data_IF_761951472900
#
_entry.id   IF_761951472900
#
_cell.length_a   1.000
_cell.length_b   1.000
_cell.length_c   1.000
_cell.angle_alpha   90.00
_cell.angle_beta   90.00
_cell.angle_gamma   90.00
#
_symmetry.space_group_name_H-M   'P 1'
#
loop_
_entity.id
_entity.type
_entity.pdbx_description
1 polymer ?
#
# COMPACT_ATOMS: atom_id res chain seq x y z
N UNK A 1 11.83 28.35 -5.83
CA UNK A 1 12.71 26.85 -5.32
C UNK A 1 14.34 27.78 -6.33
N UNK A 2 14.82 28.20 -5.24
CA UNK A 2 16.08 28.79 -5.68
C UNK A 2 16.69 26.99 -6.14
N UNK A 3 17.55 27.55 -7.96
CA UNK A 3 18.14 26.27 -8.37
C UNK A 3 19.57 25.90 -7.48
N UNK A 4 19.71 24.52 -6.84
CA UNK A 4 20.44 23.95 -6.51
C UNK A 4 21.74 23.62 -7.41
N UNK A 5 22.65 24.24 -6.88
CA UNK A 5 23.92 24.63 -8.25
C UNK A 5 24.37 22.96 -8.46
N UNK A 6 25.61 23.18 -9.63
CA UNK A 6 26.33 21.53 -9.76
C UNK A 6 26.70 20.94 -8.80
N UNK A 7 27.35 21.77 -7.47
CA UNK A 7 27.69 21.00 -6.75
C UNK A 7 27.06 20.47 -5.58
N UNK A 8 25.53 20.54 -6.20
CA UNK A 8 24.94 20.25 -4.75
C UNK A 8 25.27 18.60 -4.83
N UNK A 9 24.88 18.28 -3.40
CA UNK A 9 24.77 16.63 -3.20
C UNK A 9 23.81 15.76 -4.18
N UNK A 10 23.20 14.82 -4.56
CA UNK A 10 22.74 13.48 -5.05
C UNK A 10 22.13 13.09 -4.09
N UNK A 11 20.86 12.63 -4.24
CA UNK A 11 20.12 11.82 -3.62
C UNK A 11 19.59 11.18 -4.45
N UNK A 12 19.43 9.35 -4.25
CA UNK A 12 18.73 8.25 -5.43
C UNK A 12 17.29 8.21 -4.77
N UNK A 13 16.29 8.11 -5.34
CA UNK A 13 14.99 7.77 -5.10
C UNK A 13 14.53 6.50 -5.88
N UNK A 14 14.48 5.45 -5.03
CA UNK A 14 13.70 4.34 -6.02
C UNK A 14 12.89 3.83 -5.54
N UNK A 15 11.37 4.32 -6.48
CA UNK A 15 9.94 3.87 -6.12
C UNK A 15 9.02 3.89 -6.92
N UNK A 16 7.86 4.16 -6.68
CA UNK A 16 6.88 4.21 -7.85
C UNK A 16 7.27 5.82 -8.14
N UNK A 17 6.87 6.18 -9.67
CA UNK A 17 7.05 7.45 -10.04
C UNK A 17 6.00 8.30 -10.75
N UNK A 18 5.14 7.63 -10.82
CA UNK A 18 3.56 8.22 -11.52
C UNK A 18 3.26 9.53 -11.09
N UNK A 19 3.42 10.03 -9.93
CA UNK A 19 3.53 11.10 -9.92
C UNK A 19 4.67 12.47 -10.04
N UNK A 20 5.26 12.01 -10.49
CA UNK A 20 6.85 12.96 -10.07
C UNK A 20 6.98 14.01 -11.75
N UNK A 21 6.30 13.71 -12.74
CA UNK A 21 5.95 14.24 -13.87
C UNK A 21 5.25 15.87 -13.13
N UNK A 22 3.86 15.35 -12.90
CA UNK A 22 2.92 16.55 -12.21
C UNK A 22 3.61 16.94 -11.61
N UNK A 23 4.62 16.63 -10.15
CA UNK A 23 4.99 17.28 -9.29
C UNK A 23 6.15 18.32 -9.72
N UNK A 24 6.89 17.56 -10.92
CA UNK A 24 7.85 18.43 -11.50
C UNK A 24 7.34 19.98 -12.35
N UNK A 25 6.31 19.82 -12.44
CA UNK A 25 5.25 20.61 -13.25
C UNK A 25 4.55 21.82 -12.23
N UNK A 26 4.71 21.56 -11.21
CA UNK A 26 3.79 22.22 -9.66
C UNK A 26 2.85 21.94 -9.91
N UNK A 27 1.90 20.85 -10.34
CA UNK A 27 0.55 20.48 -10.48
C UNK A 27 0.48 19.13 -9.79
N UNK A 28 1.09 18.50 -8.90
CA UNK A 28 0.37 17.38 -8.06
C UNK A 28 -0.60 17.37 -8.31
N UNK A 29 -1.47 18.20 -7.48
CA UNK A 29 -2.76 18.27 -7.06
C UNK A 29 -3.53 17.63 -8.40
N UNK A 30 -2.89 18.03 -9.69
CA UNK A 30 -4.13 17.72 -10.73
C UNK A 30 -3.44 15.80 -11.05
N UNK A 31 -2.78 15.08 -10.50
CA UNK A 31 -2.37 13.78 -10.82
C UNK A 31 -3.92 13.03 -10.93
N UNK A 32 -4.18 12.34 -11.58
CA UNK A 32 -5.19 11.75 -12.07
C UNK A 32 -5.46 10.67 -10.85
N UNK A 33 -4.20 10.34 -10.66
CA UNK A 33 -4.14 9.11 -9.98
C UNK A 33 -3.78 9.01 -8.21
N UNK A 34 -3.71 10.43 -7.92
CA UNK A 34 -2.90 10.82 -6.70
C UNK A 34 -3.75 10.47 -5.16
N UNK A 35 -5.08 10.57 -5.48
CA UNK A 35 -5.85 9.49 -4.59
C UNK A 35 -5.98 8.24 -4.36
N UNK A 36 -5.46 7.37 -5.49
CA UNK A 36 -5.72 5.97 -5.47
C UNK A 36 -4.82 5.18 -4.50
N UNK A 37 -3.24 5.94 -4.40
CA UNK A 37 -2.89 5.13 -3.28
C UNK A 37 -1.50 5.80 -3.11
N UNK A 38 -1.59 5.93 -1.30
CA UNK A 38 -0.75 6.74 -0.80
C UNK A 38 0.85 7.13 -1.16
N UNK A 39 1.19 6.26 -1.79
CA UNK A 39 2.87 6.24 -2.41
C UNK A 39 2.79 7.35 -4.01
N UNK A 40 1.51 7.64 -4.39
CA UNK A 40 1.96 8.83 -5.35
C UNK A 40 2.13 10.09 -4.91
N UNK A 41 1.42 10.45 -3.57
CA UNK A 41 1.86 11.61 -2.70
C UNK A 41 3.09 11.64 -1.90
N UNK A 42 3.98 10.44 -1.32
CA UNK A 42 4.79 9.91 -0.77
C UNK A 42 6.11 10.37 -1.53
N UNK A 43 6.02 9.77 -2.88
CA UNK A 43 7.42 10.19 -3.64
C UNK A 43 7.46 11.53 -3.97
N UNK A 44 6.14 12.56 -3.87
CA UNK A 44 6.60 14.36 -3.98
C UNK A 44 7.34 14.39 -2.83
N UNK A 45 6.52 14.24 -1.62
CA UNK A 45 6.87 14.04 -0.20
C UNK A 45 8.37 13.79 0.01
N UNK A 46 8.83 13.05 -0.64
CA UNK A 46 10.01 12.68 -0.22
C UNK A 46 10.93 13.66 -0.89
N UNK A 47 11.19 13.72 -2.19
CA UNK A 47 11.55 14.33 -2.90
C UNK A 47 11.86 15.99 -1.91
N UNK A 48 10.73 16.43 -1.99
CA UNK A 48 10.49 17.73 -1.46
C UNK A 48 11.48 18.29 -0.29
N UNK A 49 11.07 16.72 0.99
CA UNK A 49 11.98 17.02 2.01
C UNK A 49 13.80 16.79 1.95
N UNK A 50 13.97 16.00 0.68
CA UNK A 50 15.61 15.87 0.10
C UNK A 50 15.91 17.38 -0.40
N UNK A 51 14.68 17.85 -1.20
CA UNK A 51 15.26 19.36 -1.59
C UNK A 51 15.24 20.26 -1.09
N UNK A 52 15.06 20.38 -0.01
CA UNK A 52 14.84 21.56 1.06
C UNK A 52 16.48 21.37 1.78
N UNK A 53 16.48 19.99 2.18
CA UNK A 53 17.96 19.70 2.71
C UNK A 53 19.23 20.08 1.70
N UNK A 54 18.67 20.51 0.81
CA UNK A 54 19.69 21.09 -0.52
C UNK A 54 20.40 19.81 -1.35
N UNK A 55 19.67 18.73 -1.23
CA UNK A 55 19.97 17.76 -2.00
C UNK A 55 19.45 17.61 -3.45
N UNK A 56 20.24 17.34 -5.00
CA UNK A 56 19.60 17.13 -6.37
C UNK A 56 19.00 15.96 -6.33
N UNK A 57 17.78 15.24 -6.26
CA UNK A 57 17.02 14.58 -6.48
C UNK A 57 17.36 13.42 -7.50
N UNK A 58 17.73 12.46 -8.27
CA UNK A 58 17.09 11.96 -9.06
C UNK A 58 16.66 10.50 -8.64
N UNK A 59 15.42 10.10 -9.74
CA UNK A 59 14.65 9.14 -8.78
C UNK A 59 13.98 7.91 -10.28
N UNK A 60 14.19 6.85 -9.78
CA UNK A 60 13.58 5.95 -11.22
C UNK A 60 12.27 5.26 -10.29
N UNK A 61 11.80 4.35 -11.44
CA UNK A 61 10.73 3.79 -10.86
C UNK A 61 10.81 2.33 -10.37
N UNK A 62 10.20 1.83 -9.53
CA UNK A 62 10.69 0.71 -8.69
C UNK A 62 11.18 -0.51 -9.99
N UNK A 63 10.22 -0.76 -10.68
CA UNK A 63 10.82 -1.93 -12.17
C UNK A 63 12.02 -1.04 -13.04
N UNK A 64 11.97 -0.39 -12.59
CA UNK A 64 13.33 0.49 -13.68
C UNK A 64 14.36 -0.80 -13.54
N UNK A 65 14.92 -0.96 -14.73
CA UNK A 65 16.01 -2.15 -14.70
C UNK A 65 17.31 -1.67 -15.33
N UNK A 66 16.99 0.30 -15.54
CA UNK A 66 18.22 0.34 -16.08
C UNK A 66 19.74 0.64 -14.95
N UNK A 67 21.02 0.37 -15.75
CA UNK A 67 21.77 0.46 -14.36
C UNK A 67 21.92 1.58 -13.67
N UNK A 68 22.32 1.44 -12.49
CA UNK A 68 22.80 3.15 -11.48
C UNK A 68 23.83 3.10 -11.75
N UNK A 69 24.86 4.20 -11.40
CA UNK A 69 26.00 5.14 -11.71
C UNK A 69 25.76 5.77 -9.90
N UNK A 70 26.04 4.48 -8.85
CA UNK A 70 25.81 4.72 -7.51
C UNK A 70 26.96 6.09 -6.61
N UNK A 71 28.27 6.35 -7.86
CA UNK A 71 29.18 7.11 -6.81
C UNK A 71 28.45 8.73 -6.90
N UNK A 72 27.72 8.60 -7.56
CA UNK A 72 26.82 10.21 -7.68
C UNK A 72 25.92 10.16 -6.56
N UNK A 73 25.98 9.71 -5.65
CA UNK A 73 25.03 10.13 -4.81
C UNK A 73 25.73 9.93 -3.31
N UNK A 74 25.05 11.09 -2.47
CA UNK A 74 25.56 10.54 -1.18
C UNK A 74 24.25 9.79 -0.23
N UNK A 75 23.46 9.64 -0.42
CA UNK A 75 22.34 9.15 0.08
C UNK A 75 21.72 8.46 -1.32
N UNK A 76 20.85 7.19 -0.51
CA UNK A 76 19.62 6.36 -1.74
C UNK A 76 18.42 5.58 -0.65
N UNK A 77 17.58 6.23 -1.39
CA UNK A 77 15.93 5.43 -0.82
C UNK A 77 15.52 4.59 -1.45
N UNK A 78 15.49 3.46 -1.51
CA UNK A 78 14.95 2.28 -2.08
C UNK A 78 14.38 1.07 -2.12
N UNK A 79 13.21 1.24 -2.59
CA UNK A 79 12.00 0.00 -1.84
C UNK A 79 12.43 -1.56 -2.96
N UNK A 80 13.04 -1.37 -3.93
CA UNK A 80 13.44 -2.67 -4.48
C UNK A 80 14.33 -3.41 -4.23
N UNK A 81 15.28 -4.56 -4.77
CA UNK A 81 16.27 -4.92 -4.41
C UNK A 81 17.88 -4.31 -4.65
N UNK A 82 17.49 -3.04 -5.58
CA UNK A 82 18.79 -2.32 -5.66
C UNK A 82 19.58 -2.10 -4.72
N UNK A 83 19.33 -2.02 -3.64
CA UNK A 83 20.76 -1.73 -2.87
C UNK A 83 21.55 -2.81 -2.91
N UNK A 84 21.44 -3.94 -2.81
CA UNK A 84 22.61 -5.09 -3.50
C UNK A 84 23.42 -4.49 -4.91
N UNK A 85 23.47 -3.62 -5.67
CA UNK A 85 23.77 -2.85 -6.57
C UNK A 85 24.99 -1.93 -6.04
N UNK A 86 24.60 -1.36 -5.05
CA UNK A 86 25.19 -0.12 -4.10
C UNK A 86 26.63 -0.99 -4.05
N UNK A 87 28.04 -0.70 -5.09
CA UNK A 87 29.52 -1.46 -4.36
C UNK A 87 29.61 -0.84 -2.61
N UNK A 88 30.37 -1.52 -1.68
CA UNK A 88 30.26 -1.36 -0.25
C UNK A 88 31.31 -0.15 0.29
N UNK A 89 32.36 -0.18 -0.69
CA UNK A 89 33.51 1.13 -0.56
C UNK A 89 32.66 2.38 -1.28
N UNK A 90 31.58 2.08 -1.58
CA UNK A 90 31.14 3.77 -1.79
C UNK A 90 30.33 4.49 -0.89
N UNK A 91 30.16 5.73 -0.27
CA UNK A 91 29.88 6.28 0.86
C UNK A 91 28.91 6.84 0.95
N UNK A 92 27.83 5.81 -0.22
CA UNK A 92 26.26 6.14 0.11
C UNK A 92 25.71 5.72 1.56
N UNK A 93 24.86 6.56 1.92
CA UNK A 93 23.60 6.46 2.77
C UNK A 93 22.09 5.90 2.40
N UNK A 94 22.74 4.52 2.93
CA UNK A 94 21.50 3.53 2.16
C UNK A 94 20.06 3.53 3.11
N UNK A 95 19.37 3.56 2.32
CA UNK A 95 17.65 3.83 3.07
C UNK A 95 17.16 2.69 2.31
N UNK A 96 16.53 1.57 2.96
CA UNK A 96 15.40 0.59 2.39
C UNK A 96 13.92 1.11 2.81
N UNK A 97 13.19 1.82 2.03
CA UNK A 97 12.23 2.31 2.48
C UNK A 97 11.42 1.00 2.11
N UNK A 98 10.83 0.37 3.27
CA UNK A 98 10.40 -0.45 3.35
C UNK A 98 8.95 -0.08 3.75
N UNK A 99 7.95 -0.85 2.88
CA UNK A 99 6.47 -0.30 2.91
C UNK A 99 5.59 -1.73 2.99
N UNK A 100 6.16 -3.33 3.23
CA UNK A 100 5.83 -4.15 3.01
C UNK A 100 6.30 -5.45 3.79
N UNK A 101 5.90 -6.71 4.18
CA UNK A 101 6.39 -7.44 5.07
C UNK A 101 7.50 -8.09 3.91
N UNK A 102 8.93 -8.72 4.86
CA UNK A 102 9.47 -9.39 3.78
C UNK A 102 9.14 -10.42 2.83
N UNK A 103 9.49 -9.82 1.48
CA UNK A 103 9.14 -11.20 0.29
C UNK A 103 8.91 -12.36 0.65
N UNK A 104 9.64 -13.11 1.29
CA UNK A 104 9.56 -14.81 1.77
C UNK A 104 8.14 -14.67 2.86
N UNK A 105 7.99 -14.21 3.46
CA UNK A 105 6.90 -14.11 3.72
C UNK A 105 5.42 -13.77 3.66
N UNK A 106 5.65 -12.45 2.52
CA UNK A 106 4.64 -12.53 2.26
C UNK A 106 3.93 -13.02 1.01
N UNK A 107 5.14 -13.86 0.31
CA UNK A 107 4.78 -14.40 -1.05
C UNK A 107 4.03 -15.73 -0.37
N UNK A 108 4.58 -16.16 1.01
CA UNK A 108 4.61 -17.55 1.17
C UNK A 108 2.69 -17.43 2.06
N UNK A 109 2.77 -16.19 2.56
CA UNK A 109 1.16 -15.96 3.06
C UNK A 109 -0.20 -15.96 2.05
N UNK A 110 0.72 -15.05 0.99
CA UNK A 110 -0.76 -15.06 -0.36
C UNK A 110 -0.78 -16.68 -0.67
N UNK A 111 -0.02 -17.49 -1.20
CA UNK A 111 0.16 -18.87 -1.10
C UNK A 111 -0.94 -19.47 -0.49
N UNK A 112 -0.69 -19.32 0.82
CA UNK A 112 -1.24 -20.24 1.77
C UNK A 112 -2.55 -19.79 1.51
N UNK A 113 -2.88 -18.25 1.80
CA UNK A 113 -4.53 -18.03 1.75
C UNK A 113 -5.05 -18.27 0.02
N UNK A 114 -4.58 -18.36 -0.80
CA UNK A 114 -4.87 -19.01 -2.44
C UNK A 114 -4.89 -20.61 -1.84
N UNK A 115 -4.22 -21.14 -1.17
CA UNK A 115 -4.30 -23.04 -1.35
C UNK A 115 -5.70 -23.07 -0.34
N UNK A 116 -5.97 -22.17 0.47
CA UNK A 116 -6.77 -22.40 1.82
C UNK A 116 -8.02 -21.96 1.01
N UNK A 117 -8.33 -20.99 0.33
CA UNK A 117 -9.40 -20.64 -0.59
C UNK A 117 -9.71 -21.79 -1.73
N UNK A 118 -8.58 -22.32 -2.27
CA UNK A 118 -9.10 -23.36 -3.00
C UNK A 118 -9.86 -24.67 -2.61
N UNK A 119 -9.06 -25.11 -1.19
CA UNK A 119 -9.59 -26.22 -0.03
C UNK A 119 -11.07 -25.81 -0.03
N UNK A 120 -11.44 -24.81 -0.16
CA UNK A 120 -13.49 -24.54 0.00
C UNK A 120 -14.23 -24.56 -0.70
N UNK A 121 -13.40 -23.88 -1.83
CA UNK A 121 -13.89 -23.21 -3.11
C UNK A 121 -14.30 -24.08 -4.39
N UNK A 122 -13.08 -25.21 -4.26
CA UNK A 122 -12.50 -25.82 -5.59
C UNK A 122 -12.06 -24.94 -6.70
N UNK A 123 -11.83 -23.55 -6.36
CA UNK A 123 -11.35 -22.79 -7.18
C UNK A 123 -10.06 -22.04 -7.39
N UNK A 124 -9.13 -22.14 -7.89
CA UNK A 124 -7.85 -21.66 -8.22
C UNK A 124 -7.71 -20.06 -8.53
N UNK A 125 -7.25 -19.23 -7.62
CA UNK A 125 -6.67 -17.90 -8.49
C UNK A 125 -5.29 -17.36 -8.63
N UNK A 126 -5.48 -15.94 -9.00
CA UNK A 126 -3.93 -15.87 -9.60
C UNK A 126 -3.41 -15.39 -8.39
N UNK A 127 -2.17 -14.97 -8.04
CA UNK A 127 -1.46 -14.68 -7.09
C UNK A 127 -1.29 -13.17 -7.45
N UNK A 128 -1.25 -11.86 -6.99
CA UNK A 128 -1.96 -10.28 -7.41
C UNK A 128 -0.48 -9.44 -6.38
N UNK A 129 -0.19 -10.08 -5.18
CA UNK A 129 0.72 -9.57 -4.45
C UNK A 129 2.04 -9.96 -4.12
N UNK A 130 2.32 -10.78 -4.74
CA UNK A 130 3.68 -11.75 -4.57
C UNK A 130 5.02 -10.42 -4.63
N UNK A 131 5.89 -10.43 -3.97
CA UNK A 131 6.92 -9.56 -4.29
C UNK A 131 7.93 -10.40 -5.01
N UNK A 132 8.78 -9.77 -5.75
CA UNK A 132 10.31 -9.81 -5.94
C UNK A 132 11.25 -10.37 -5.04
N UNK A 133 12.18 -11.51 -5.22
CA UNK A 133 12.93 -11.82 -4.18
C UNK A 133 14.02 -9.94 -3.85
N UNK A 134 14.49 -9.75 -2.81
CA UNK A 134 14.80 -8.45 -2.12
C UNK A 134 15.68 -9.16 -0.82
N UNK A 135 16.90 -8.54 -1.09
CA UNK A 135 17.91 -8.54 0.02
C UNK A 135 18.04 -6.98 0.65
N UNK A 136 17.54 -6.21 0.14
CA UNK A 136 18.18 -4.79 0.12
C UNK A 136 18.00 -4.76 1.72
N UNK A 137 17.49 -4.97 2.36
CA UNK A 137 17.45 -4.51 4.31
C UNK A 137 18.62 -5.04 4.66
N UNK A 138 19.89 -6.46 3.80
CA UNK A 138 21.11 -7.02 4.48
C UNK A 138 22.13 -5.65 4.09
N UNK A 139 22.27 -5.18 2.63
CA UNK A 139 22.33 -3.84 2.49
C UNK A 139 22.61 -2.74 3.02
N UNK A 140 21.04 -2.41 3.11
CA UNK A 140 20.87 -0.97 3.90
C UNK A 140 21.97 -0.72 5.16
N UNK A 141 21.49 0.74 5.61
CA UNK A 141 22.43 1.47 6.93
C UNK A 141 21.17 1.27 7.59
N UNK A 142 20.01 1.67 7.11
CA UNK A 142 18.34 2.24 7.73
C UNK A 142 17.51 1.66 6.85
N UNK A 143 16.31 1.40 7.79
CA UNK A 143 15.08 0.76 7.41
C UNK A 143 14.28 1.37 7.82
N UNK A 144 13.22 1.97 7.14
CA UNK A 144 12.01 2.41 7.60
C UNK A 144 10.80 1.46 7.65
N UNK A 145 10.16 1.60 8.58
CA UNK A 145 8.68 0.55 9.01
C UNK A 145 7.68 1.28 8.76
N UNK A 146 6.48 1.22 8.50
CA UNK A 146 5.33 1.73 8.23
C UNK A 146 4.20 0.69 9.15
N UNK A 147 4.45 -0.29 9.41
CA UNK A 147 4.15 -1.00 10.31
C UNK A 147 4.22 -1.52 12.02
N UNK A 148 3.41 -2.73 12.43
CA UNK A 148 3.45 -3.26 13.31
C UNK A 148 4.91 -3.55 14.36
N UNK A 149 5.39 -3.79 15.51
CA UNK A 149 6.88 -4.28 15.32
C UNK A 149 6.55 -5.84 14.60
N UNK A 150 6.04 -6.56 14.39
CA UNK A 150 5.84 -7.97 13.65
C UNK A 150 6.69 -7.61 12.58
N UNK A 151 6.86 -6.63 11.70
CA UNK A 151 7.07 -6.23 10.31
C UNK A 151 8.75 -6.32 10.34
N UNK A 152 9.24 -5.64 11.68
CA UNK A 152 10.56 -5.74 11.93
C UNK A 152 11.11 -6.66 12.23
N UNK A 153 10.56 -7.60 12.79
CA UNK A 153 10.67 -9.24 12.64
C UNK A 153 11.22 -9.89 11.71
N UNK A 154 10.46 -9.48 10.83
CA UNK A 154 10.65 -10.49 9.32
C UNK A 154 11.73 -9.96 8.65
N UNK A 155 12.55 -8.68 9.03
CA UNK A 155 13.89 -8.40 8.09
C UNK A 155 15.15 -8.53 9.30
N UNK A 156 16.35 -7.81 8.92
CA UNK A 156 17.57 -8.17 8.95
C UNK A 156 17.65 -6.90 10.72
N UNK A 157 18.54 -7.64 11.16
CA UNK A 157 18.71 -6.68 12.32
C UNK A 157 19.78 -5.86 12.67
N UNK A 158 20.58 -5.86 11.13
CA UNK A 158 21.85 -5.08 10.61
C UNK A 158 21.50 -3.61 10.55
N UNK A 159 20.55 -3.15 10.15
CA UNK A 159 20.03 -1.78 9.62
C UNK A 159 19.24 -1.11 11.18
N UNK A 160 19.61 0.09 11.20
CA UNK A 160 18.97 0.61 11.52
C UNK A 160 17.50 0.81 11.85
N UNK A 161 16.57 0.77 12.33
CA UNK A 161 15.33 0.72 12.38
C UNK A 161 14.18 2.46 12.42
N UNK A 162 13.66 2.55 11.35
CA UNK A 162 12.92 3.97 11.95
C UNK A 162 11.57 3.57 11.28
N UNK A 163 10.56 3.45 12.96
CA UNK A 163 8.95 3.30 12.46
C UNK A 163 8.22 4.43 11.63
N UNK A 164 8.12 4.74 10.87
CA UNK A 164 7.07 6.17 10.17
C UNK A 164 5.64 5.85 10.60
N UNK A 165 4.93 6.86 10.44
CA UNK A 165 3.25 7.27 10.14
C UNK A 165 3.03 6.31 9.43
N UNK A 166 1.93 5.52 9.07
CA UNK A 166 1.54 4.89 7.91
C UNK A 166 0.69 6.18 7.23
N UNK A 167 1.18 6.55 6.22
CA UNK A 167 0.85 7.40 5.13
C UNK A 167 -1.18 7.19 4.41
N UNK A 168 -1.47 8.10 4.36
CA UNK A 168 -3.46 8.38 3.46
C UNK A 168 -3.36 8.78 2.59
N UNK A 169 -4.22 8.25 1.33
CA UNK A 169 -4.24 9.08 0.34
C UNK A 169 -5.15 10.25 0.42
N UNK A 170 -6.04 9.99 1.52
CA UNK A 170 -6.96 11.14 1.63
C UNK A 170 -7.39 11.07 3.15
N UNK A 171 -7.22 12.45 3.91
CA UNK A 171 -7.82 12.46 5.28
C UNK A 171 -9.41 12.86 5.31
N UNK A 172 -10.25 12.13 4.97
CA UNK A 172 -11.46 12.45 5.00
C UNK A 172 -11.82 13.48 5.53
N UNK A 173 -13.00 14.67 5.82
CA UNK A 173 -13.89 15.32 6.69
C UNK A 173 -14.35 14.47 8.01
N UNK A 174 -14.11 14.75 9.19
CA UNK A 174 -14.62 14.09 10.48
C UNK A 174 -16.49 14.81 10.45
N UNK A 175 -17.10 13.54 10.04
CA UNK A 175 -18.54 13.84 10.65
C UNK A 175 -19.08 13.28 12.01
N UNK A 176 -20.14 13.28 12.46
CA UNK A 176 -20.75 12.40 13.80
C UNK A 176 -20.94 11.41 13.00
N UNK A 177 -20.95 10.07 13.49
CA UNK A 177 -21.60 9.00 13.40
C UNK A 177 -22.82 8.53 13.93
N UNK A 178 -23.78 8.64 13.75
CA UNK A 178 -24.93 8.01 14.14
C UNK A 178 -24.69 6.33 13.83
N UNK A 179 -24.08 5.93 15.12
CA UNK A 179 -23.95 4.90 15.87
C UNK A 179 -25.09 3.57 15.81
N UNK A 180 -26.45 3.97 15.82
CA UNK A 180 -27.74 3.02 15.74
C UNK A 180 -28.03 2.94 14.52
N UNK A 181 -27.59 3.91 13.54
CA UNK A 181 -27.88 3.19 12.57
C UNK A 181 -26.77 2.43 11.56
N UNK A 182 -25.33 2.76 11.50
CA UNK A 182 -23.94 2.28 11.42
C UNK A 182 -24.27 0.60 12.23
N UNK A 183 -24.48 0.70 13.28
CA UNK A 183 -23.80 -0.96 14.21
C UNK A 183 -24.21 -2.07 13.46
N UNK A 184 -24.71 -2.54 11.48
CA UNK A 184 -25.42 -3.51 11.64
C UNK A 184 -24.17 -3.57 9.69
N UNK A 185 -23.86 -2.60 9.40
CA UNK A 185 -22.89 -2.12 8.72
C UNK A 185 -21.22 -2.22 8.60
N UNK A 186 -20.68 -2.70 7.55
CA UNK A 186 -19.35 -3.03 7.65
C UNK A 186 -18.83 -2.78 6.15
N UNK A 187 -17.60 -2.45 6.10
CA UNK A 187 -16.64 -2.15 5.58
C UNK A 187 -15.49 -2.96 4.51
N UNK A 188 -15.41 -3.72 3.81
CA UNK A 188 -14.47 -3.95 2.82
C UNK A 188 -13.97 -3.27 1.89
N UNK A 189 -12.64 -2.43 2.62
CA UNK A 189 -11.65 -1.98 1.55
C UNK A 189 -10.61 -2.06 1.12
N UNK A 190 -9.94 -2.31 0.05
CA UNK A 190 -9.30 -2.81 -0.79
C UNK A 190 -8.94 -2.72 -2.03
N UNK A 191 -7.58 -2.25 -2.42
CA UNK A 191 -7.44 -2.68 -3.80
C UNK A 191 -6.52 -4.44 -4.14
N UNK A 192 -6.21 -4.25 -5.52
CA UNK A 192 -5.80 -6.10 -5.66
C UNK A 192 -5.18 -6.59 -4.72
N UNK A 193 -5.27 -8.32 -4.61
CA UNK A 193 -5.01 -8.81 -3.92
C UNK A 193 -5.68 -9.60 -2.81
N UNK A 194 -7.16 -9.15 -3.28
CA UNK A 194 -8.24 -9.09 -2.40
C UNK A 194 -8.82 -10.99 -1.18
N UNK A 195 -7.83 -11.79 -1.92
CA UNK A 195 -7.52 -13.27 -1.20
C UNK A 195 -6.60 -12.87 0.06
N UNK A 196 -5.36 -12.24 -0.61
CA UNK A 196 -4.45 -12.20 0.60
C UNK A 196 -5.11 -11.44 1.56
N UNK A 197 -5.70 -10.22 1.07
CA UNK A 197 -6.95 -9.29 1.88
C UNK A 197 -7.84 -9.40 2.66
N UNK A 198 -8.56 -11.20 2.48
CA UNK A 198 -8.93 -11.88 2.99
C UNK A 198 -10.52 -11.73 2.80
N UNK A 199 -10.84 -11.10 1.84
CA UNK A 199 -12.20 -10.78 1.16
C UNK A 199 -13.22 -11.87 0.99
N UNK A 200 -12.18 -13.16 0.74
CA UNK A 200 -12.91 -14.15 0.63
C UNK A 200 -13.87 -14.71 2.35
N UNK A 201 -13.03 -14.59 3.18
CA UNK A 201 -13.17 -14.55 4.43
C UNK A 201 -14.63 -13.66 5.13
N UNK A 202 -14.69 -12.80 4.71
CA UNK A 202 -15.42 -11.89 4.69
C UNK A 202 -16.61 -11.94 4.38
N UNK A 203 -16.62 -12.16 2.72
CA UNK A 203 -18.04 -13.01 2.44
C UNK A 203 -18.51 -13.99 2.60
N UNK A 204 -17.57 -15.08 2.93
CA UNK A 204 -18.17 -16.33 3.05
C UNK A 204 -19.12 -15.98 5.02
N UNK A 205 -18.19 -15.31 5.60
CA UNK A 205 -18.69 -14.99 7.14
C UNK A 205 -20.22 -14.11 7.24
N UNK A 206 -20.52 -12.99 6.07
CA UNK A 206 -21.23 -12.41 6.16
C UNK A 206 -22.42 -13.04 5.27
N UNK A 207 -22.28 -14.09 4.75
CA UNK A 207 -23.23 -14.76 3.80
C UNK A 207 -23.86 -15.41 5.11
N UNK A 208 -23.11 -16.20 6.11
CA UNK A 208 -23.87 -17.01 7.13
C UNK A 208 -24.29 -15.62 8.44
N UNK A 209 -24.21 -14.90 7.64
CA UNK A 209 -25.01 -13.32 9.07
C UNK A 209 -25.71 -12.38 8.07
N UNK A 210 -27.01 -12.45 7.70
CA UNK A 210 -27.85 -12.27 6.82
C UNK A 210 -28.49 -10.88 7.31
N UNK A 211 -28.54 -10.65 9.13
CA UNK A 211 -28.46 -9.47 9.75
C UNK A 211 -27.35 -8.29 9.53
N UNK A 212 -26.22 -8.67 8.92
CA UNK A 212 -25.25 -7.88 8.83
C UNK A 212 -24.81 -6.84 7.58
N UNK A 213 -24.49 -6.23 7.46
CA UNK A 213 -24.12 -5.95 5.72
C UNK A 213 -22.64 -5.88 5.74
N UNK A 214 -22.29 -6.03 4.43
CA UNK A 214 -20.83 -6.22 3.91
C UNK A 214 -20.64 -5.25 2.92
N UNK A 215 -20.05 -4.00 2.62
CA UNK A 215 -19.99 -2.74 1.73
C UNK A 215 -18.35 -3.47 0.94
N UNK A 216 -18.27 -3.54 -0.43
CA UNK A 216 -17.48 -4.19 -0.49
C UNK A 216 -16.75 -3.58 -1.52
N UNK A 217 -15.94 -2.22 -1.12
CA UNK A 217 -15.27 -1.01 -2.27
C UNK A 217 -13.88 -1.70 -2.65
N UNK A 218 -13.48 -1.85 -3.90
CA UNK A 218 -12.41 -2.75 -4.14
C UNK A 218 -12.74 -3.10 -5.74
N UNK A 219 -11.84 -2.86 -6.55
CA UNK A 219 -12.03 -3.16 -8.11
C UNK A 219 -11.60 -5.06 -8.52
N UNK A 220 -12.47 -5.64 -7.65
CA UNK A 220 -12.35 -7.16 -7.49
C UNK A 220 -12.89 -7.99 -9.02
N UNK A 221 -13.84 -7.28 -9.86
CA UNK A 221 -13.96 -7.45 -11.40
C UNK A 221 -12.44 -7.34 -12.14
N UNK A 222 -11.75 -6.82 -11.64
CA UNK A 222 -10.03 -7.43 -12.11
C UNK A 222 -9.31 -8.09 -12.25
N UNK A 223 -9.63 -9.22 -11.37
CA UNK A 223 -8.96 -10.45 -10.43
C UNK A 223 -10.37 -11.67 -11.10
N UNK A 224 -10.53 -11.70 -12.22
CA UNK A 224 -11.43 -12.59 -13.16
C UNK A 224 -12.23 -14.21 -12.23
N UNK A 225 -11.08 -14.85 -11.78
CA UNK A 225 -11.84 -15.98 -11.23
C UNK A 225 -12.48 -15.51 -9.65
N UNK A 226 -11.39 -15.13 -8.81
CA UNK A 226 -12.07 -14.61 -7.74
C UNK A 226 -13.36 -13.84 -7.74
N UNK A 227 -14.40 -13.31 -8.69
CA UNK A 227 -15.05 -11.95 -9.51
C UNK A 227 -16.23 -13.50 -9.63
N UNK A 228 -15.98 -14.42 -10.80
CA UNK A 228 -16.88 -15.44 -11.14
C UNK A 228 -17.33 -15.99 -9.39
N UNK A 229 -16.24 -16.68 -8.71
CA UNK A 229 -16.94 -16.56 -7.49
C UNK A 229 -17.58 -15.69 -6.79
N UNK A 230 -17.68 -14.86 -6.56
CA UNK A 230 -18.44 -13.78 -5.83
C UNK A 230 -19.59 -13.15 -6.30
N UNK A 231 -19.85 -13.06 -7.74
CA UNK A 231 -20.99 -12.68 -8.28
C UNK A 231 -22.14 -13.41 -8.21
N UNK A 232 -22.21 -14.55 -7.84
CA UNK A 232 -23.37 -15.57 -7.32
C UNK A 232 -23.87 -15.65 -6.22
N UNK A 233 -22.68 -15.33 -5.37
CA UNK A 233 -22.64 -15.37 -4.05
C UNK A 233 -23.73 -13.59 -3.70
N UNK A 234 -23.02 -12.56 -4.41
CA UNK A 234 -24.08 -10.97 -4.67
C UNK A 234 -25.12 -11.44 -4.61
N UNK A 235 -25.90 -12.14 -5.65
CA UNK A 235 -27.10 -12.18 -6.31
C UNK A 235 -28.00 -13.15 -5.42
N UNK A 236 -27.10 -14.00 -5.13
CA UNK A 236 -28.36 -14.67 -3.36
C UNK A 236 -28.20 -14.19 -2.06
N UNK A 237 -27.02 -13.28 -1.81
CA UNK A 237 -27.08 -12.43 -0.72
C UNK A 237 -27.45 -11.35 -0.48
N UNK A 238 -28.80 -10.64 -0.19
CA UNK A 238 -28.66 -9.02 -0.25
C UNK A 238 -28.38 -8.23 0.56
N UNK A 239 -27.32 -8.56 1.68
CA UNK A 239 -26.90 -8.57 2.42
C UNK A 239 -25.20 -7.68 2.20
N UNK A 240 -24.96 -8.48 1.15
CA UNK A 240 -23.84 -8.05 0.70
C UNK A 240 -23.50 -7.22 -0.30
N UNK A 241 -22.70 -5.84 -0.48
CA UNK A 241 -23.05 -4.36 -1.56
C UNK A 241 -21.57 -4.55 -2.41
N UNK A 242 -21.42 -4.88 -3.59
CA UNK A 242 -20.43 -4.55 -4.06
C UNK A 242 -20.35 -2.86 -4.81
N UNK A 243 -19.58 -2.23 -4.40
CA UNK A 243 -19.49 -1.13 -5.39
C UNK A 243 -18.51 -0.93 -5.93
N UNK A 244 -17.59 -1.54 -6.54
CA UNK A 244 -16.75 -1.28 -7.09
C UNK A 244 -15.36 -0.32 -6.64
N UNK A 245 -14.63 -0.07 -7.78
CA UNK A 245 -13.68 1.12 -7.05
C UNK A 245 -14.57 2.07 -6.57
N UNK A 246 -13.92 2.67 -5.32
CA UNK A 246 -14.06 3.96 -4.95
C UNK A 246 -13.07 4.32 -4.50
N UNK A 247 -13.75 6.07 -5.01
CA UNK A 247 -12.37 7.06 -4.74
C UNK A 247 -11.98 7.50 -2.93
N UNK A 248 -11.34 7.22 -2.25
CA UNK A 248 -11.60 7.82 -0.76
C UNK A 248 -11.26 8.76 -0.63
N UNK A 249 -10.67 10.18 -1.75
CA UNK A 249 -10.58 11.17 -1.83
C UNK A 249 -12.05 12.28 -1.98
N UNK A 250 -13.25 11.23 -2.11
CA UNK A 250 -14.21 12.11 -2.35
C UNK A 250 -15.54 12.28 -1.57
N UNK A 251 -16.42 13.17 -1.63
CA UNK A 251 -16.99 12.51 -0.31
C UNK A 251 -18.46 11.76 0.21
N UNK A 252 -17.95 11.13 -1.33
CA UNK A 252 -19.21 9.94 -1.14
C UNK A 252 -18.31 9.08 -0.20
N UNK A 253 -17.11 8.57 -0.35
CA UNK A 253 -16.35 7.91 0.27
C UNK A 253 -16.44 8.27 2.10
N UNK A 254 -16.56 8.88 2.28
CA UNK A 254 -17.32 9.44 3.93
C UNK A 254 -18.11 9.43 4.44
N UNK A 255 -19.19 9.95 3.54
CA UNK A 255 -20.87 9.07 3.22
C UNK A 255 -20.64 7.79 3.99
N UNK A 256 -19.89 7.00 3.33
CA UNK A 256 -19.85 5.26 2.85
C UNK A 256 -19.28 4.90 4.02
N UNK A 257 -17.76 5.52 4.72
CA UNK A 257 -17.70 4.70 5.95
C UNK A 257 -17.99 5.39 7.16
N UNK A 258 -18.80 6.50 7.00
CA UNK A 258 -19.88 6.95 8.59
C UNK A 258 -20.85 6.13 8.57
N UNK A 259 -21.79 5.61 7.56
CA UNK A 259 -22.49 4.75 7.03
C UNK A 259 -22.25 3.47 7.93
N UNK A 260 -20.78 3.26 8.08
CA UNK A 260 -20.37 1.79 8.25
C UNK A 260 -19.69 1.90 9.99
N UNK A 261 -20.51 0.96 10.91
CA UNK A 261 -19.74 1.18 12.38
C UNK A 261 -18.32 0.87 12.48
N UNK A 262 -18.16 -0.12 11.56
CA UNK A 262 -16.04 -0.13 11.15
C UNK A 262 -15.78 -0.91 9.99
N UNK A 263 -14.65 -1.24 9.58
CA UNK A 263 -14.39 -1.92 8.59
C UNK A 263 -13.79 -3.07 9.17
N UNK A 264 -14.06 -4.34 8.27
CA UNK A 264 -13.48 -5.85 8.16
C UNK A 264 -12.17 -5.84 7.49
N UNK A 265 -11.35 -6.33 7.53
CA UNK A 265 -10.34 -6.67 6.67
C UNK A 265 -9.57 -7.84 6.56
N UNK A 266 -9.28 -8.92 7.27
CA UNK A 266 -8.65 -10.09 7.85
C UNK A 266 -7.55 -10.47 6.90
N UNK A 267 -6.86 -9.44 6.57
CA UNK A 267 -5.47 -9.26 5.62
C UNK A 267 -3.97 -10.21 6.11
N UNK A 268 -3.44 -11.32 5.77
CA UNK A 268 -2.39 -11.87 5.97
C UNK A 268 -1.26 -11.44 5.89
N UNK A 269 -0.92 -10.62 5.22
CA UNK A 269 0.14 -9.77 4.91
C UNK A 269 -0.09 -8.49 4.81
N UNK A 270 0.52 -7.47 5.57
CA UNK A 270 0.65 -6.00 5.18
C UNK A 270 1.88 -5.40 5.86
N UNK A 271 2.53 -4.73 5.48
CA UNK A 271 3.10 -3.67 5.96
C UNK A 271 2.92 -2.53 6.94
N UNK A 272 1.85 -2.01 6.51
CA UNK A 272 0.81 -0.99 7.17
C UNK A 272 -0.39 -0.69 6.76
N UNK A 273 -1.19 -1.07 7.51
CA UNK A 273 -2.80 -1.15 6.65
C UNK A 273 -3.14 -0.16 6.07
N UNK A 274 -2.92 0.40 5.22
CA UNK A 274 -2.94 2.13 4.73
C UNK A 274 -4.68 2.47 4.49
N UNK A 275 -5.72 1.59 4.42
CA UNK A 275 -7.42 2.07 4.13
C UNK A 275 -7.51 2.06 5.53
N UNK A 276 -7.14 1.58 6.85
CA UNK A 276 -7.63 1.54 8.09
C UNK A 276 -7.51 3.19 8.73
N UNK A 277 -6.37 3.87 8.30
CA UNK A 277 -6.74 5.02 9.07
C UNK A 277 -8.00 6.02 8.17
N UNK A 278 -8.18 6.31 7.05
CA UNK A 278 -9.40 6.68 6.30
C UNK A 278 -10.54 6.09 6.70
N UNK A 279 -10.63 4.87 7.45
CA UNK A 279 -11.60 4.24 7.84
C UNK A 279 -11.56 5.13 9.36
N UNK A 280 -11.10 4.95 10.28
CA UNK A 280 -10.86 5.51 11.55
C UNK A 280 -10.79 7.01 12.40
N UNK A 281 -10.53 7.97 11.54
CA UNK A 281 -10.73 9.36 11.94
C UNK A 281 -12.50 9.70 12.44
N UNK A 282 -13.46 8.61 12.25
CA UNK A 282 -14.71 9.14 12.52
C UNK A 282 -14.70 8.58 13.91
N UNK A 283 -14.27 8.35 14.74
CA UNK A 283 -14.12 7.44 16.07
C UNK A 283 -14.03 8.92 17.17
#
# INVERSE_FOLDING_TARGET
MGQLGPEAPRALVVYVIHAMPYYVAGKLQSAPMLNEHSMYWEIAEMVRQLNERGYVVDFYDVFCPEPIDWSRYAAAFVQSDRLAECPPELPVKKVFYCTENHWAFQNLAEMTRIKAFRDRTGIWVRPERQTRVSFSDEYADYITLLGTPFQGLLYSTRPERHQLDISVAAVPAHEPKDVPAARANFLWLGSGGAVLKGLDLAVEAFCALPEAHLYIAGGIEREPRLWQWLKPLLDAHPNLHYLGWVDVGKPAFAKLANNCIGAVYPSASEGGGGPWPNCCTSA
#
